data_IF_232765598404
#
_entry.id   IF_232765598404
#
_cell.length_a   1.000
_cell.length_b   1.000
_cell.length_c   1.000
_cell.angle_alpha   90.00
_cell.angle_beta   90.00
_cell.angle_gamma   90.00
#
_symmetry.space_group_name_H-M   'P 1'
#
loop_
_entity.id
_entity.type
_entity.pdbx_description
1 polymer ?
#
# COMPACT_ATOMS: atom_id res chain seq x y z
N UNK A 1 42.44 -30.77 -20.53
CA UNK A 1 42.57 -29.38 -19.68
C UNK A 1 41.03 -30.02 -18.89
N UNK A 2 41.80 -29.88 -17.38
CA UNK A 2 40.67 -29.76 -16.22
C UNK A 2 39.49 -28.41 -16.60
N UNK A 3 38.08 -29.15 -16.28
CA UNK A 3 37.20 -27.35 -15.67
C UNK A 3 36.31 -28.75 -14.60
N UNK A 4 36.75 -28.28 -13.26
CA UNK A 4 36.05 -28.84 -12.03
C UNK A 4 34.70 -28.11 -11.92
N UNK A 5 34.17 -29.56 -11.03
CA UNK A 5 32.74 -28.90 -10.56
C UNK A 5 32.49 -28.28 -9.35
N UNK A 6 31.40 -27.66 -8.38
CA UNK A 6 30.72 -26.99 -7.29
C UNK A 6 31.76 -26.13 -6.10
N UNK A 7 30.75 -25.09 -6.49
CA UNK A 7 30.18 -24.48 -4.85
C UNK A 7 29.04 -23.59 -4.64
N UNK A 8 27.98 -24.80 -3.76
CA UNK A 8 26.80 -23.89 -3.49
C UNK A 8 27.02 -23.06 -2.72
N UNK A 9 27.12 -21.39 -2.54
CA UNK A 9 26.88 -20.91 -1.22
C UNK A 9 25.20 -20.55 -1.35
N UNK A 10 24.71 -21.41 -0.06
CA UNK A 10 23.30 -20.12 0.11
C UNK A 10 23.64 -19.47 1.57
N UNK A 11 23.54 -17.91 1.08
CA UNK A 11 23.15 -16.80 1.75
C UNK A 11 22.78 -15.73 0.64
N UNK A 12 21.89 -15.30 0.67
CA UNK A 12 21.49 -14.47 1.75
C UNK A 12 20.22 -13.70 1.53
N UNK A 13 18.68 -14.53 1.65
CA UNK A 13 17.13 -14.31 1.83
C UNK A 13 17.26 -12.98 2.36
N UNK A 14 17.32 -12.19 2.49
CA UNK A 14 17.03 -10.70 2.45
C UNK A 14 17.67 -9.50 1.37
N UNK A 15 16.22 -9.07 0.54
CA UNK A 15 15.92 -8.04 0.02
C UNK A 15 15.43 -7.04 0.94
N UNK A 16 16.50 -6.66 1.41
CA UNK A 16 16.82 -4.72 2.20
C UNK A 16 15.42 -4.12 1.00
N UNK A 17 14.16 -3.67 1.04
CA UNK A 17 13.95 -3.11 0.65
C UNK A 17 14.45 -2.11 1.82
N UNK A 18 15.55 -1.29 1.95
CA UNK A 18 15.42 -0.35 2.81
C UNK A 18 14.57 1.46 1.73
N UNK A 19 13.61 1.22 2.53
CA UNK A 19 12.93 2.81 2.20
C UNK A 19 14.13 3.65 2.80
N UNK A 20 15.07 4.11 2.18
CA UNK A 20 16.22 5.22 1.77
C UNK A 20 14.95 6.48 1.89
N UNK A 21 14.40 6.70 3.04
CA UNK A 21 14.06 8.57 3.43
C UNK A 21 14.84 8.99 3.54
N UNK A 22 15.87 9.15 2.30
CA UNK A 22 16.94 10.11 2.54
C UNK A 22 16.89 10.89 1.26
N UNK A 23 15.87 11.67 0.43
CA UNK A 23 16.08 12.27 -0.40
C UNK A 23 15.13 13.44 -0.85
N UNK A 24 14.48 13.71 0.30
CA UNK A 24 13.36 15.03 0.41
C UNK A 24 13.46 16.11 1.33
N UNK A 25 14.90 15.99 1.71
CA UNK A 25 15.49 16.63 3.15
C UNK A 25 16.19 18.06 2.51
N UNK A 26 15.94 18.90 1.05
CA UNK A 26 16.70 20.02 0.48
C UNK A 26 15.95 20.91 -0.13
N UNK A 27 14.92 21.64 0.60
CA UNK A 27 14.84 22.70 0.08
C UNK A 27 14.19 23.59 1.59
N UNK A 28 14.65 23.94 1.99
CA UNK A 28 13.96 24.67 2.74
C UNK A 28 13.82 26.72 2.24
N UNK A 29 12.55 26.56 1.65
CA UNK A 29 12.94 28.69 1.50
C UNK A 29 12.63 29.22 2.82
N UNK A 30 13.80 29.86 3.12
CA UNK A 30 13.54 30.77 3.83
C UNK A 30 13.28 32.05 3.64
N UNK A 31 11.91 31.98 3.06
CA UNK A 31 10.55 33.44 3.08
C UNK A 31 9.42 33.22 3.32
N UNK A 32 8.39 32.95 4.51
CA UNK A 32 7.62 33.20 4.91
C UNK A 32 7.85 33.03 6.58
N UNK A 33 6.78 33.73 6.92
CA UNK A 33 7.45 34.12 8.75
C UNK A 33 7.08 33.30 9.70
N UNK A 34 7.32 34.03 10.74
CA UNK A 34 6.73 32.69 12.11
C UNK A 34 5.30 31.92 12.33
N UNK A 35 4.84 31.59 11.46
CA UNK A 35 3.66 30.81 11.38
C UNK A 35 4.27 29.09 11.87
N UNK A 36 3.49 28.73 13.30
CA UNK A 36 4.00 27.42 13.95
C UNK A 36 3.18 26.27 12.83
N UNK A 37 4.22 25.99 11.50
CA UNK A 37 3.73 25.11 10.50
C UNK A 37 3.46 23.74 10.86
N UNK A 38 2.72 23.62 10.71
CA UNK A 38 1.78 21.83 11.00
C UNK A 38 2.77 21.28 9.91
N UNK A 39 3.71 20.61 9.85
CA UNK A 39 4.49 19.90 8.30
C UNK A 39 3.49 18.79 8.24
N UNK A 40 2.81 19.09 7.26
CA UNK A 40 1.73 17.57 6.78
C UNK A 40 3.15 16.68 6.41
N UNK A 41 2.47 15.47 7.00
CA UNK A 41 2.92 14.41 6.62
C UNK A 41 2.14 13.56 5.42
N UNK A 42 3.09 12.96 4.52
CA UNK A 42 2.52 11.46 3.48
C UNK A 42 0.54 11.34 4.33
N UNK A 43 1.14 10.51 5.34
CA UNK A 43 0.33 9.71 5.65
C UNK A 43 -1.02 10.75 5.85
N UNK A 44 -0.87 12.23 6.54
CA UNK A 44 -1.86 13.30 6.73
C UNK A 44 -2.67 13.26 5.44
N UNK A 45 -1.38 13.31 4.27
CA UNK A 45 -2.40 13.29 2.81
C UNK A 45 -3.01 11.95 2.30
N UNK A 46 -2.98 11.26 2.37
CA UNK A 46 -3.53 9.44 2.04
C UNK A 46 -4.38 9.46 2.86
N UNK A 47 -4.61 9.79 4.14
CA UNK A 47 -5.75 9.89 5.36
C UNK A 47 -6.39 10.75 4.95
N UNK A 48 -6.55 11.78 4.11
CA UNK A 48 -7.21 13.03 3.80
C UNK A 48 -8.55 12.54 3.46
N UNK A 49 -9.82 13.26 3.71
CA UNK A 49 -10.83 12.72 3.74
C UNK A 49 -11.29 12.32 1.97
N UNK A 50 -11.11 13.64 1.72
CA UNK A 50 -11.29 13.93 0.08
C UNK A 50 -10.70 12.83 -0.45
N UNK A 51 -9.11 12.74 -0.43
CA UNK A 51 -8.21 11.33 -0.85
C UNK A 51 -9.07 10.23 -1.13
N UNK A 52 -9.46 9.98 0.76
CA UNK A 52 -10.34 8.65 0.65
C UNK A 52 -11.63 8.67 -0.04
N UNK A 53 -12.14 9.60 -0.49
CA UNK A 53 -13.34 9.44 -1.32
C UNK A 53 -12.97 9.03 -2.67
N UNK A 54 -12.06 9.72 -3.39
CA UNK A 54 -11.74 9.81 -4.01
C UNK A 54 -10.61 8.05 -5.01
N UNK A 55 -10.14 7.77 -3.91
CA UNK A 55 -9.82 6.05 -3.62
C UNK A 55 -10.98 4.92 -3.56
N UNK A 56 -12.80 5.47 -2.78
CA UNK A 56 -13.46 4.39 -2.98
C UNK A 56 -14.28 4.91 -4.26
N UNK A 57 -14.54 5.73 -5.23
CA UNK A 57 -14.82 6.06 -6.44
C UNK A 57 -14.10 5.44 -7.53
N UNK A 58 -13.04 5.38 -7.19
CA UNK A 58 -11.94 4.79 -8.13
C UNK A 58 -12.12 3.00 -7.76
N UNK A 59 -12.07 2.23 -7.08
CA UNK A 59 -12.78 0.68 -6.46
C UNK A 59 -13.46 0.54 -6.78
N UNK A 60 -14.78 1.34 -6.65
CA UNK A 60 -16.31 1.13 -7.39
C UNK A 60 -15.97 1.34 -9.15
N UNK A 61 -15.37 1.80 -9.46
CA UNK A 61 -15.42 2.23 -11.21
C UNK A 61 -14.64 0.79 -11.59
N UNK A 62 -13.89 0.27 -10.71
CA UNK A 62 -12.77 -1.13 -11.26
C UNK A 62 -13.38 -2.35 -10.97
N UNK A 63 -14.48 -2.06 -10.49
CA UNK A 63 -15.69 -3.30 -10.83
C UNK A 63 -14.78 -4.68 -10.24
N UNK A 64 -13.49 -4.95 -9.60
CA UNK A 64 -13.25 -5.94 -9.21
C UNK A 64 -14.08 -6.85 -8.73
N UNK A 65 -12.96 -8.62 -8.65
CA UNK A 65 -13.40 -9.59 -8.01
C UNK A 65 -13.61 -9.62 -6.49
N UNK A 66 -13.85 -10.15 -5.61
CA UNK A 66 -13.91 -9.76 -4.11
C UNK A 66 -12.73 -10.62 -3.82
N UNK A 67 -12.41 -9.98 -2.91
CA UNK A 67 -11.20 -10.97 -1.99
C UNK A 67 -11.09 -12.01 -0.91
N UNK A 68 -10.39 -12.52 -0.15
CA UNK A 68 -10.69 -14.03 0.79
C UNK A 68 -11.76 -13.24 1.56
N UNK A 69 -12.39 -12.27 1.90
CA UNK A 69 -13.32 -12.51 3.03
C UNK A 69 -14.74 -12.02 2.19
N UNK A 70 -14.58 -12.43 0.83
CA UNK A 70 -15.80 -12.75 -0.01
C UNK A 70 -16.87 -11.38 -0.39
N UNK A 71 -16.38 -10.20 0.30
CA UNK A 71 -16.57 -8.51 0.52
C UNK A 71 -16.54 -8.15 -0.98
N UNK A 72 -17.58 -7.65 -1.59
CA UNK A 72 -18.28 -7.49 -3.47
C UNK A 72 -17.88 -5.64 -2.99
N UNK A 73 -17.49 -5.39 -4.23
CA UNK A 73 -17.96 -3.80 -4.24
C UNK A 73 -19.00 -2.68 -4.10
N UNK A 74 -20.40 -3.88 -3.82
CA UNK A 74 -21.17 -3.03 -3.20
C UNK A 74 -21.34 -2.71 -1.64
N UNK A 75 -20.75 -3.97 -1.20
CA UNK A 75 -20.68 -3.90 0.41
C UNK A 75 -20.04 -3.06 1.11
N UNK A 76 -18.61 -2.43 -0.02
CA UNK A 76 -17.69 -1.77 0.75
C UNK A 76 -18.38 -0.46 1.21
N UNK A 77 -18.95 0.27 0.49
CA UNK A 77 -19.99 1.42 1.21
C UNK A 77 -20.38 1.54 2.48
N UNK A 78 -21.42 0.26 3.10
CA UNK A 78 -21.74 -0.08 4.67
C UNK A 78 -20.88 -0.83 5.28
N UNK A 79 -19.70 -1.48 4.51
CA UNK A 79 -18.58 -1.53 5.71
C UNK A 79 -17.81 -0.29 5.97
N UNK A 80 -17.23 0.30 5.25
CA UNK A 80 -16.99 1.70 5.54
C UNK A 80 -17.73 2.55 6.48
N UNK A 81 -18.75 2.66 6.26
CA UNK A 81 -20.16 3.77 7.25
C UNK A 81 -19.64 3.34 8.92
N UNK A 82 -19.40 1.55 8.96
CA UNK A 82 -19.88 1.41 10.38
C UNK A 82 -17.90 0.74 10.75
N UNK A 83 -17.03 0.37 9.73
CA UNK A 83 -16.06 0.60 10.29
C UNK A 83 -14.63 1.53 9.83
N UNK A 84 -15.16 2.56 9.13
CA UNK A 84 -13.62 3.89 8.58
C UNK A 84 -13.08 4.46 9.94
N UNK A 85 -14.03 4.67 11.31
CA UNK A 85 -13.13 5.08 12.22
C UNK A 85 -12.17 4.56 12.75
N UNK A 86 -12.01 3.17 12.97
CA UNK A 86 -11.23 2.08 13.66
C UNK A 86 -10.17 1.95 12.49
N UNK A 87 -10.54 1.41 11.41
CA UNK A 87 -9.96 1.77 10.16
C UNK A 87 -8.68 2.71 10.66
N UNK A 88 -9.22 3.84 9.88
CA UNK A 88 -8.34 5.06 10.04
C UNK A 88 -7.30 5.02 11.52
N UNK A 89 -7.82 4.88 12.62
CA UNK A 89 -7.01 5.09 14.06
C UNK A 89 -5.75 3.79 13.67
N UNK A 90 -6.45 2.71 13.49
CA UNK A 90 -5.40 1.64 13.20
C UNK A 90 -4.12 1.75 12.02
N UNK A 91 -4.26 2.74 10.90
CA UNK A 91 -3.62 2.85 10.21
C UNK A 91 -2.60 4.19 10.50
N UNK A 92 -3.32 4.95 11.22
CA UNK A 92 -2.31 5.70 11.86
C UNK A 92 -1.75 5.39 13.15
N UNK A 93 -2.06 4.40 13.56
CA UNK A 93 -1.29 3.91 14.96
C UNK A 93 -0.15 2.63 13.72
N UNK A 94 -0.10 2.47 12.94
CA UNK A 94 0.55 1.50 12.42
C UNK A 94 0.42 -0.11 12.42
N UNK A 95 -1.08 0.00 13.14
CA UNK A 95 -1.33 -1.26 13.72
C UNK A 95 -2.17 -2.43 12.64
N UNK A 96 -2.82 -1.57 11.33
CA UNK A 96 -3.43 -1.90 10.48
C UNK A 96 -2.59 -3.32 9.88
N UNK A 97 -2.90 -4.52 9.88
CA UNK A 97 -2.17 -5.60 8.76
C UNK A 97 -3.56 -6.20 7.62
N UNK A 98 -3.27 -5.57 6.42
CA UNK A 98 -3.77 -5.94 5.39
C UNK A 98 -4.14 -7.65 5.25
N UNK A 99 -5.42 -7.86 4.87
CA UNK A 99 -5.41 -9.27 4.67
C UNK A 99 -4.77 -9.88 2.95
N UNK A 100 -4.20 -10.86 3.27
CA UNK A 100 -3.83 -11.59 2.39
C UNK A 100 -4.71 -11.45 1.13
N UNK A 101 -4.15 -11.46 0.09
CA UNK A 101 -4.35 -11.85 -1.66
C UNK A 101 -5.43 -12.90 -1.73
N UNK A 102 -6.31 -13.02 -2.14
CA UNK A 102 -6.83 -14.41 -2.94
C UNK A 102 -5.92 -14.61 -4.19
N UNK A 103 -5.81 -15.78 -4.21
CA UNK A 103 -4.88 -16.62 -5.49
C UNK A 103 -6.35 -17.13 -6.30
N UNK A 104 -6.31 -16.43 -7.52
CA UNK A 104 -6.91 -17.05 -8.91
C UNK A 104 -5.98 -17.48 -9.63
N UNK A 105 -6.85 -18.59 -10.31
CA UNK A 105 -5.93 -18.94 -11.78
C UNK A 105 -6.75 -17.92 -12.77
N UNK A 106 -6.17 -17.47 -13.96
CA UNK A 106 -6.81 -16.48 -14.77
C UNK A 106 -6.02 -16.92 -16.16
N UNK A 107 -6.98 -17.88 -16.93
CA UNK A 107 -6.29 -17.82 -18.32
C UNK A 107 -6.25 -17.05 -18.94
N UNK A 108 -4.48 -17.04 -19.39
CA UNK A 108 -4.21 -16.22 -20.21
C UNK A 108 -4.73 -16.59 -21.99
N UNK A 109 -4.64 -15.26 -22.67
CA UNK A 109 -5.30 -15.11 -24.38
C UNK A 109 -4.50 -16.32 -25.14
N UNK A 110 -3.37 -16.42 -24.59
CA UNK A 110 -2.40 -17.27 -25.94
C UNK A 110 -2.12 -18.45 -25.31
N UNK A 111 -3.11 -19.63 -24.05
CA UNK A 111 -2.74 -20.40 -23.61
C UNK A 111 -1.37 -20.15 -22.45
N UNK A 112 -1.75 -21.43 -21.35
CA UNK A 112 -1.11 -21.63 -19.87
C UNK A 112 -1.84 -21.54 -19.00
N UNK A 113 -2.29 -22.38 -18.05
CA UNK A 113 -2.34 -22.48 -16.88
C UNK A 113 -1.04 -23.36 -16.10
#
# INVERSE_FOLDING_TARGET
MRQSQKTEQQADRLSRIGLENRKYTRARSTDYGEGKGMSVTIQDLVLDRNNLNQAYLRVKRNKGAAGIDDMTVNDLLPYLRENKTELIASLREGKYKPAPVKRVEIPKPNGGV
#
